data_IF_465255062492
#
_entry.id   IF_465255062492
#
_cell.length_a   1.000
_cell.length_b   1.000
_cell.length_c   1.000
_cell.angle_alpha   90.00
_cell.angle_beta   90.00
_cell.angle_gamma   90.00
#
_symmetry.space_group_name_H-M   'P 1'
#
loop_
_entity.id
_entity.type
_entity.pdbx_description
1 polymer ?
#
# COMPACT_ATOMS: atom_id res chain seq x y z
N UNK A 1 6.06 -0.61 5.04
CA UNK A 1 5.77 -1.11 3.66
C UNK A 1 4.80 -2.86 4.34
N UNK A 2 3.85 -3.11 3.05
CA UNK A 2 2.83 -3.98 3.84
C UNK A 2 1.79 -4.80 2.28
N UNK A 3 1.71 -5.93 2.84
CA UNK A 3 1.51 -7.00 2.00
C UNK A 3 -0.02 -6.93 2.18
N UNK A 4 -1.21 -7.02 1.31
CA UNK A 4 -2.39 -7.60 1.68
C UNK A 4 -2.84 -8.21 2.53
N UNK A 5 -3.79 -8.58 3.26
CA UNK A 5 -3.74 -9.72 4.05
C UNK A 5 -4.69 -10.74 3.05
N UNK A 6 -4.82 -11.99 3.45
CA UNK A 6 -5.38 -13.12 2.66
C UNK A 6 -7.08 -12.65 2.57
N UNK A 7 -7.33 -11.93 3.34
CA UNK A 7 -9.19 -11.56 2.99
C UNK A 7 -9.52 -11.41 1.67
N UNK A 8 -7.95 -10.57 0.94
CA UNK A 8 -8.22 -10.12 -0.77
C UNK A 8 -7.43 -10.87 -1.24
N UNK A 9 -8.20 -11.89 -2.56
CA UNK A 9 -7.56 -12.95 -3.24
C UNK A 9 -6.58 -11.97 -4.44
N UNK A 10 -5.96 -11.16 -4.52
CA UNK A 10 -5.28 -10.39 -5.38
C UNK A 10 -4.01 -10.00 -3.92
N UNK A 11 -3.26 -10.06 -4.65
CA UNK A 11 -1.75 -9.42 -4.01
C UNK A 11 -1.63 -8.41 -4.19
N UNK A 12 -1.68 -7.39 -3.17
CA UNK A 12 -1.51 -5.74 -3.21
C UNK A 12 -0.43 -5.08 -2.63
N UNK A 13 0.49 -4.81 -3.06
CA UNK A 13 1.87 -4.27 -2.45
C UNK A 13 1.56 -2.71 -1.99
N UNK A 14 1.25 -2.44 -0.77
CA UNK A 14 1.56 -0.68 -0.04
C UNK A 14 3.09 -0.19 0.15
N UNK A 15 3.43 0.97 -0.30
CA UNK A 15 4.26 1.38 0.39
C UNK A 15 4.06 2.65 0.78
N UNK A 16 4.78 3.30 1.55
CA UNK A 16 4.88 4.70 2.20
C UNK A 16 6.51 5.00 1.35
N UNK A 17 7.07 6.31 0.75
CA UNK A 17 8.24 6.94 0.75
C UNK A 17 8.21 7.99 1.44
N UNK A 18 9.59 8.48 1.53
CA UNK A 18 9.85 9.93 2.07
C UNK A 18 9.75 10.81 1.16
N UNK A 19 8.98 10.78 0.19
CA UNK A 19 8.37 11.57 -1.07
C UNK A 19 7.10 12.02 -0.72
N UNK A 20 6.78 11.72 -0.03
CA UNK A 20 5.22 12.30 1.08
C UNK A 20 4.30 11.82 0.60
N UNK A 21 4.81 10.18 -0.50
CA UNK A 21 3.26 9.48 -1.32
C UNK A 21 3.08 8.44 -0.85
N UNK A 22 1.92 7.69 -0.77
CA UNK A 22 1.62 6.52 -0.19
C UNK A 22 0.74 5.80 -1.44
N UNK A 23 2.05 4.52 -1.96
CA UNK A 23 1.52 4.33 -3.33
C UNK A 23 0.89 2.55 -3.00
N UNK A 24 -0.05 1.91 -4.01
CA UNK A 24 -0.50 0.62 -4.11
C UNK A 24 -0.39 0.16 -5.41
N UNK A 25 0.43 -1.23 -5.51
CA UNK A 25 0.36 -1.94 -6.51
C UNK A 25 -0.60 -2.98 -6.47
N UNK A 26 -0.94 -3.78 -7.70
CA UNK A 26 -1.28 -5.28 -7.63
C UNK A 26 -0.16 -6.12 -8.18
N UNK A 27 0.36 -6.88 -7.81
CA UNK A 27 1.33 -7.33 -7.71
C UNK A 27 1.54 -9.05 -8.55
N UNK A 28 0.89 -9.28 -10.05
CA UNK A 28 0.52 -10.22 -10.51
C UNK A 28 1.28 -11.81 -10.37
N UNK A 29 0.44 -12.45 -11.13
CA UNK A 29 1.50 -13.97 -10.61
C UNK A 29 2.63 -13.85 -11.79
N UNK A 30 2.67 -13.30 -12.66
CA UNK A 30 3.74 -13.02 -13.88
C UNK A 30 4.96 -11.99 -13.14
N UNK A 31 4.79 -11.51 -11.75
CA UNK A 31 5.83 -11.03 -11.37
C UNK A 31 5.85 -9.13 -12.15
N UNK A 32 4.43 -8.96 -12.91
CA UNK A 32 4.62 -7.80 -12.99
C UNK A 32 3.53 -7.10 -11.67
N UNK A 33 4.08 -5.90 -11.64
CA UNK A 33 2.95 -4.99 -10.92
C UNK A 33 2.88 -4.28 -11.49
N UNK A 34 1.25 -3.83 -11.38
CA UNK A 34 0.43 -2.14 -11.50
C UNK A 34 -0.07 -1.49 -10.60
N UNK A 35 0.45 -0.52 -11.10
CA UNK A 35 0.28 0.54 -9.65
C UNK A 35 -1.16 0.61 -9.93
N UNK A 36 -2.27 0.83 -9.09
CA UNK A 36 -3.17 1.21 -8.20
C UNK A 36 -3.56 2.21 -8.25
N UNK A 37 -3.22 2.85 -6.96
CA UNK A 37 -3.51 4.54 -6.33
C UNK A 37 -2.60 4.88 -5.86
N UNK A 38 -2.15 6.26 -5.76
CA UNK A 38 -1.38 6.76 -5.33
C UNK A 38 -1.97 7.68 -4.61
N UNK A 39 -1.28 8.04 -3.21
CA UNK A 39 -1.98 9.16 -2.30
C UNK A 39 -0.73 10.39 -1.73
N UNK A 40 -0.84 11.26 -1.92
CA UNK A 40 -0.14 12.41 -1.32
C UNK A 40 -0.42 12.85 -0.05
N UNK A 41 0.43 12.48 1.35
CA UNK A 41 0.75 13.02 2.39
C UNK A 41 0.82 14.29 2.50
N UNK A 42 0.56 14.52 4.17
CA UNK A 42 1.46 16.35 4.89
C UNK A 42 2.62 16.02 5.08
N UNK A 43 3.33 14.78 5.12
CA UNK A 43 5.08 14.54 5.68
C UNK A 43 5.42 13.14 4.72
N UNK A 44 6.66 13.28 4.76
CA UNK A 44 7.27 11.64 5.11
C UNK A 44 6.43 10.08 5.28
N UNK A 45 6.16 9.73 4.80
CA UNK A 45 5.61 8.19 5.25
C UNK A 45 6.34 7.18 5.86
N UNK A 46 6.27 7.22 7.12
CA UNK A 46 6.96 6.29 8.17
C UNK A 46 6.72 4.76 8.09
N UNK A 47 5.01 4.50 8.25
CA UNK A 47 4.49 3.38 7.99
C UNK A 47 3.13 3.31 7.68
N UNK A 48 3.05 1.91 7.37
CA UNK A 48 1.91 1.54 6.51
C UNK A 48 1.22 0.01 6.91
N UNK A 49 -0.24 0.49 7.04
CA UNK A 49 -0.52 -0.86 7.56
C UNK A 49 -2.25 -1.29 7.24
N UNK A 50 -1.90 -2.95 6.74
CA UNK A 50 -3.69 -2.84 6.34
C UNK A 50 -4.83 -3.14 7.49
N UNK A 51 -5.76 -2.92 7.31
CA UNK A 51 -6.91 -3.12 8.13
C UNK A 51 -6.93 -5.09 7.76
N UNK A 52 -7.58 -5.85 8.53
CA UNK A 52 -7.05 -6.96 8.10
C UNK A 52 -8.81 -7.79 7.37
N UNK A 53 -9.01 -6.84 6.93
CA UNK A 53 -10.51 -7.27 5.89
C UNK A 53 -10.16 -6.20 4.72
N UNK A 54 -9.06 -6.29 4.59
CA UNK A 54 -8.94 -5.34 3.18
C UNK A 54 -9.15 -4.18 2.32
N UNK A 55 -9.96 -3.47 3.11
CA UNK A 55 -10.79 -2.92 2.42
C UNK A 55 -9.74 -1.11 3.07
N UNK A 56 -8.96 -1.34 3.69
CA UNK A 56 -8.16 -0.03 4.18
C UNK A 56 -7.08 -0.52 4.59
N UNK A 57 -6.26 1.24 4.10
CA UNK A 57 -5.14 1.06 4.32
C UNK A 57 -4.25 2.29 5.17
N UNK A 58 -4.45 2.20 6.38
CA UNK A 58 -3.48 2.83 7.56
C UNK A 58 -2.41 3.45 7.36
N UNK A 59 -2.30 4.76 6.91
CA UNK A 59 -0.86 5.16 6.80
C UNK A 59 -0.19 5.84 8.29
N UNK A 60 0.95 6.21 8.94
CA UNK A 60 1.75 6.98 9.97
C UNK A 60 2.99 7.93 9.32
N UNK A 61 2.17 9.41 9.12
CA UNK A 61 3.02 10.39 8.42
C UNK A 61 3.80 11.43 9.89
N UNK A 62 4.89 11.70 9.63
CA UNK A 62 5.36 12.78 10.36
C UNK A 62 4.70 13.64 10.19
#
# INVERSE_FOLDING_TARGET
MAFSPPSIPQDFLVAGSWDNNVRCWEVQRDGKTIGKAQQTMGGPVMDVAWHDDGSKVCCGSL
#
